data_IF_445820998017
#
_entry.id   IF_445820998017
#
_cell.length_a   1.000
_cell.length_b   1.000
_cell.length_c   1.000
_cell.angle_alpha   90.00
_cell.angle_beta   90.00
_cell.angle_gamma   90.00
#
_symmetry.space_group_name_H-M   'P 1'
#
loop_
_entity.id
_entity.type
_entity.pdbx_description
1 polymer ?
#
# COMPACT_ATOMS: atom_id res chain seq x y z
N UNK A 1 -2.55 12.41 5.02
CA UNK A 1 -3.64 12.88 3.95
C UNK A 1 -3.65 11.37 3.36
N UNK A 2 -4.32 10.98 3.08
CA UNK A 2 -4.62 9.55 2.00
C UNK A 2 -4.26 9.82 0.79
N UNK A 3 -3.07 8.70 0.31
CA UNK A 3 -2.46 8.96 -1.05
C UNK A 3 -3.80 8.76 -1.89
N UNK A 4 -3.57 9.82 -2.97
CA UNK A 4 -4.16 9.88 -4.13
C UNK A 4 -3.51 8.81 -5.53
N UNK A 5 -3.32 7.46 -4.87
CA UNK A 5 -3.22 6.50 -5.61
C UNK A 5 -3.45 4.87 -5.07
N UNK A 6 -4.34 4.12 -6.39
CA UNK A 6 -4.78 3.15 -6.28
C UNK A 6 -3.47 1.94 -6.13
N UNK A 7 -4.17 1.07 -5.10
CA UNK A 7 -3.01 0.04 -5.16
C UNK A 7 -3.05 -1.11 -5.81
N UNK A 8 -1.80 -1.44 -6.63
CA UNK A 8 -2.11 -2.72 -7.67
C UNK A 8 -1.66 -3.54 -7.59
N UNK A 9 -1.03 -4.04 -6.27
CA UNK A 9 -0.72 -5.54 -6.33
C UNK A 9 0.92 -5.17 -4.87
N UNK A 10 1.49 -6.70 -4.44
CA UNK A 10 2.87 -6.65 -4.12
C UNK A 10 3.69 -6.71 -5.65
N UNK A 11 4.76 -6.39 -5.57
CA UNK A 11 6.07 -7.05 -6.37
C UNK A 11 6.90 -7.78 -5.30
N UNK A 12 7.00 -8.87 -5.80
CA UNK A 12 7.66 -10.16 -4.84
C UNK A 12 9.22 -10.10 -4.68
N UNK A 13 9.35 -9.85 -3.20
CA UNK A 13 11.03 -9.32 -3.58
C UNK A 13 11.85 -10.93 -3.66
N UNK A 14 13.16 -10.12 -4.15
CA UNK A 14 13.88 -11.23 -4.38
C UNK A 14 15.48 -11.29 -4.13
N UNK A 15 15.96 -12.60 -3.37
CA UNK A 15 16.83 -12.75 -2.43
C UNK A 15 16.27 -12.05 -1.05
N UNK A 16 17.47 -11.30 -1.00
CA UNK A 16 17.22 -10.82 0.83
C UNK A 16 16.11 -9.03 0.58
N UNK A 17 16.21 -9.27 -0.31
CA UNK A 17 15.08 -8.05 -0.87
C UNK A 17 13.45 -8.31 -0.58
N UNK A 18 12.52 -7.66 0.69
CA UNK A 18 11.76 -7.37 1.17
C UNK A 18 10.76 -7.25 -0.54
N UNK A 19 9.29 -7.55 -0.15
CA UNK A 19 8.66 -7.33 -1.20
C UNK A 19 7.92 -5.84 -1.03
N UNK A 20 7.87 -5.44 -2.29
CA UNK A 20 7.51 -4.06 -2.33
C UNK A 20 5.57 -3.37 -2.54
N UNK A 21 4.82 -3.15 -2.49
CA UNK A 21 3.78 -2.47 -2.60
C UNK A 21 3.41 -1.35 -3.51
N UNK A 22 2.82 -1.64 -4.96
CA UNK A 22 2.86 -0.57 -6.09
C UNK A 22 1.63 -0.61 -6.11
N UNK A 23 1.95 0.87 -6.46
CA UNK A 23 0.59 2.18 -6.37
C UNK A 23 0.38 2.69 -7.48
N UNK A 24 -0.82 2.68 -7.94
CA UNK A 24 -0.87 3.66 -9.80
C UNK A 24 -1.19 4.99 -9.09
N UNK A 25 -0.86 6.33 -9.41
CA UNK A 25 -1.09 7.44 -9.09
C UNK A 25 -2.29 7.60 -9.80
N UNK A 26 -3.02 9.04 -9.33
CA UNK A 26 -4.42 9.16 -9.57
C UNK A 26 -3.80 10.98 -9.61
N UNK A 27 -2.54 11.57 -8.91
CA UNK A 27 -2.62 12.62 -9.74
C UNK A 27 -0.84 12.56 -9.87
N UNK A 28 -0.30 13.79 -10.35
CA UNK A 28 0.77 13.76 -10.00
C UNK A 28 1.46 13.98 -9.05
N UNK A 29 2.47 13.07 -8.74
CA UNK A 29 4.07 13.73 -7.21
C UNK A 29 5.13 13.40 -7.47
N UNK A 30 5.68 14.31 -7.67
CA UNK A 30 7.18 15.08 -7.91
C UNK A 30 7.22 15.08 -9.36
N UNK A 31 8.39 13.92 -9.93
CA UNK A 31 8.65 14.05 -11.26
C UNK A 31 7.42 12.95 -11.55
N UNK A 32 6.73 12.31 -11.16
CA UNK A 32 5.40 11.07 -11.72
C UNK A 32 4.39 11.38 -12.08
N UNK A 33 3.98 11.65 -13.71
CA UNK A 33 2.80 12.20 -14.09
C UNK A 33 1.82 10.99 -13.31
N UNK A 34 0.46 11.77 -13.71
CA UNK A 34 -0.35 10.71 -13.53
C UNK A 34 -0.61 9.25 -14.40
N UNK A 35 -1.01 7.77 -13.54
CA UNK A 35 -0.61 6.83 -14.24
C UNK A 35 0.67 5.89 -13.73
N UNK A 36 1.62 7.34 -13.25
CA UNK A 36 2.39 6.24 -12.87
C UNK A 36 2.34 4.75 -11.79
N UNK A 37 2.94 4.07 -12.03
CA UNK A 37 3.57 2.57 -10.87
C UNK A 37 5.08 3.43 -10.48
N UNK A 38 4.28 3.72 -9.33
CA UNK A 38 4.70 4.02 -8.06
C UNK A 38 5.23 3.14 -6.29
N UNK A 39 6.24 2.60 -5.60
CA UNK A 39 6.31 2.12 -4.65
C UNK A 39 5.29 2.76 -3.28
N UNK A 40 5.42 2.27 -2.22
CA UNK A 40 4.64 2.80 -1.53
C UNK A 40 5.98 3.97 -0.27
N UNK A 41 6.61 3.66 -0.74
CA UNK A 41 7.97 4.19 0.13
C UNK A 41 8.31 5.73 -0.89
N UNK A 42 8.07 5.69 -2.08
CA UNK A 42 7.87 6.83 -2.74
C UNK A 42 6.63 7.80 -2.17
N UNK A 43 5.60 7.26 -2.31
CA UNK A 43 4.48 7.81 -1.36
C UNK A 43 4.90 8.33 -0.16
N UNK A 44 5.36 7.71 1.01
CA UNK A 44 5.47 8.37 2.19
C UNK A 44 6.54 9.18 2.14
N UNK A 45 7.65 9.20 0.76
CA UNK A 45 8.76 10.20 0.85
C UNK A 45 8.55 11.84 0.35
N UNK A 46 7.06 11.79 -0.27
CA UNK A 46 5.93 12.79 -0.71
C UNK A 46 5.32 13.40 0.40
N UNK A 47 5.14 12.58 1.51
CA UNK A 47 4.08 12.98 2.70
C UNK A 47 2.82 12.25 2.58
N UNK A 48 2.43 10.97 1.58
CA UNK A 48 1.25 10.78 1.27
C UNK A 48 1.40 9.17 2.36
N UNK A 49 0.25 8.85 3.05
CA UNK A 49 -0.07 7.83 3.30
C UNK A 49 -0.67 6.98 2.91
N UNK A 50 -0.47 5.78 1.76
CA UNK A 50 -1.00 5.34 1.23
C UNK A 50 -1.75 4.27 2.74
N UNK A 51 -3.29 3.76 2.12
CA UNK A 51 -4.21 2.90 3.08
C UNK A 51 -3.43 1.71 2.44
N UNK A 52 -2.63 0.85 3.19
CA UNK A 52 -1.94 -0.25 3.53
C UNK A 52 -3.30 -1.10 2.83
N UNK A 53 -2.70 -2.20 1.90
CA UNK A 53 -3.91 -3.57 1.80
C UNK A 53 -4.58 -4.26 3.23
N UNK A 54 -3.07 -4.27 4.60
CA UNK A 54 -3.72 -4.43 5.69
C UNK A 54 -4.37 -3.81 6.39
N UNK A 55 -4.35 -2.72 6.22
CA UNK A 55 -5.70 -1.51 6.76
C UNK A 55 -6.97 -1.62 6.01
N UNK A 56 -7.22 -2.15 4.82
CA UNK A 56 -7.97 -2.29 3.95
C UNK A 56 -9.11 -3.82 4.64
N UNK A 57 -8.51 -4.80 5.24
CA UNK A 57 -9.13 -5.80 5.58
C UNK A 57 -9.91 -5.29 7.20
N UNK A 58 -11.05 -4.92 7.15
CA UNK A 58 -11.78 -4.58 8.72
C UNK A 58 -11.46 -6.09 9.44
N UNK A 59 -10.89 -5.90 10.19
CA UNK A 59 -10.78 -6.51 11.11
C UNK A 59 -10.89 -8.09 11.09
N UNK A 60 -10.28 -9.00 11.61
CA UNK A 60 -10.51 -10.37 11.47
C UNK A 60 -9.94 -10.17 13.13
N UNK A 61 -11.35 -9.52 13.90
CA UNK A 61 -11.47 -9.52 15.06
C UNK A 61 -11.54 -10.96 15.48
N UNK A 62 -10.99 -11.22 16.15
CA UNK A 62 -10.64 -12.58 17.55
C UNK A 62 -12.40 -12.80 17.72
N UNK A 63 -12.45 -14.08 16.91
CA UNK A 63 -13.92 -14.99 17.71
C UNK A 63 -12.99 -16.08 18.28
N UNK A 64 -12.89 -15.35 19.92
CA UNK A 64 -11.95 -16.05 20.58
C UNK A 64 -13.49 -16.47 21.74
N UNK A 65 -13.22 -18.13 21.92
CA UNK A 65 -14.54 -18.17 22.75
C UNK A 65 -15.82 -19.19 22.51
N UNK A 66 -16.21 -20.17 22.77
CA UNK A 66 -16.63 -20.83 23.90
C UNK A 66 -16.23 -22.59 23.95
N UNK A 67 -15.69 -22.76 25.13
CA UNK A 67 -15.52 -24.11 25.86
C UNK A 67 -17.30 -24.62 25.79
N UNK A 68 -17.11 -26.48 25.26
CA UNK A 68 -17.43 -27.20 26.07
C UNK A 68 -17.30 -28.43 25.11
#
# INVERSE_FOLDING_TARGET
MNAPAIYLGLQPGFKHLPPIELYNLLIPVGRHPVGSTVSRKTLEAHGFMPSSFAHAMPNQSKSNNRSA
#
